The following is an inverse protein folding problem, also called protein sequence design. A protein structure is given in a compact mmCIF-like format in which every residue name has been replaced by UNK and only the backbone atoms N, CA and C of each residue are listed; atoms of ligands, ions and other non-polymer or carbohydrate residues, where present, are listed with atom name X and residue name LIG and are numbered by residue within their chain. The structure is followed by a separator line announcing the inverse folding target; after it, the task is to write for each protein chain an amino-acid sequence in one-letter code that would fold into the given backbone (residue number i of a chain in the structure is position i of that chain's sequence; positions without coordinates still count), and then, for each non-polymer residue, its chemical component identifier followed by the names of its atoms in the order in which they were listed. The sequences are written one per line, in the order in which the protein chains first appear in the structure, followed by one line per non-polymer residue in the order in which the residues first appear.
data_IF_594681618072
#
_entry.id   IF_594681618072
#
_cell.length_a   1.000
_cell.length_b   1.000
_cell.length_c   1.000
_cell.angle_alpha   90.00
_cell.angle_beta   90.00
_cell.angle_gamma   90.00
#
_symmetry.space_group_name_H-M   'P 1'
#
loop_
_entity.id
_entity.type
_entity.pdbx_description
1 polymer ?
#
# COMPACT_ATOMS: atom_id res chain seq x y z
N UNK A 1 -8.71 3.56 7.05
CA UNK A 1 -7.27 3.45 5.85
C UNK A 1 -7.79 2.59 4.99
N UNK A 2 -7.31 2.84 3.73
CA UNK A 2 -8.13 1.84 2.80
C UNK A 2 -6.15 1.46 1.88
N UNK A 3 -6.35 -0.10 1.71
CA UNK A 3 -5.00 -0.06 1.04
C UNK A 3 -5.29 -0.71 -0.07
N UNK A 4 -4.70 -0.85 -1.44
CA UNK A 4 -5.01 -1.72 -2.51
C UNK A 4 -3.72 -1.80 -2.26
N UNK A 5 -3.83 -3.72 -2.86
CA UNK A 5 -2.00 -4.69 -2.49
C UNK A 5 -2.19 -5.10 -3.68
N UNK A 6 -1.12 -4.78 -4.75
CA UNK A 6 -1.08 -5.85 -5.90
C UNK A 6 0.74 -6.12 -5.83
N UNK A 7 0.06 -7.84 -5.71
CA UNK A 7 1.22 -8.46 -5.81
C UNK A 7 2.14 -8.40 -7.09
N UNK A 8 3.39 -8.09 -7.03
CA UNK A 8 4.15 -8.02 -8.70
C UNK A 8 5.05 -8.66 -8.78
N UNK A 9 6.01 -8.96 -9.89
CA UNK A 9 6.89 -9.37 -9.92
C UNK A 9 8.22 -7.92 -9.97
N UNK A 10 7.44 -6.89 -10.49
CA UNK A 10 8.75 -5.60 -9.92
C UNK A 10 7.63 -4.68 -10.19
N UNK A 11 7.95 -3.36 -9.65
CA UNK A 11 7.42 -2.14 -9.44
C UNK A 11 8.68 -1.12 -9.70
N UNK A 12 8.26 0.35 -9.49
CA UNK A 12 8.88 1.46 -9.73
C UNK A 12 8.18 2.46 -9.49
N UNK A 13 8.93 3.82 -8.86
CA UNK A 13 8.12 5.13 -8.18
C UNK A 13 9.11 6.29 -9.14
N UNK A 14 8.53 6.38 -9.95
CA UNK A 14 9.64 7.90 -10.68
C UNK A 14 9.06 9.02 -10.20
N UNK A 15 9.58 10.05 -9.96
CA UNK A 15 9.27 11.36 -9.76
C UNK A 15 10.27 12.19 -10.47
N UNK A 16 9.81 13.24 -11.19
CA UNK A 16 10.66 14.28 -12.08
C UNK A 16 11.25 13.44 -13.16
N UNK A 17 11.24 12.35 -13.49
CA UNK A 17 11.97 11.53 -14.37
C UNK A 17 13.14 10.46 -13.88
N UNK A 18 13.39 10.86 -12.84
CA UNK A 18 14.36 10.09 -12.15
C UNK A 18 13.65 8.58 -11.08
N UNK A 19 14.08 7.49 -11.00
CA UNK A 19 13.84 7.08 -10.27
C UNK A 19 14.05 6.46 -8.87
N UNK A 20 12.91 6.94 -7.78
CA UNK A 20 13.14 6.93 -6.55
C UNK A 20 13.03 6.02 -5.21
N UNK A 21 11.96 4.58 -6.09
CA UNK A 21 11.89 3.50 -5.34
C UNK A 21 12.09 2.02 -6.23
N UNK A 22 12.46 1.36 -6.49
CA UNK A 22 12.41 0.11 -7.61
C UNK A 22 12.44 -1.21 -6.39
N UNK A 23 11.74 -2.10 -6.96
CA UNK A 23 11.41 -3.86 -6.36
C UNK A 23 11.09 -4.47 -7.04
N UNK A 24 11.59 -5.75 -7.26
CA UNK A 24 11.80 -7.09 -8.14
C UNK A 24 10.27 -7.74 -7.32
N UNK A 25 10.24 -9.06 -6.76
CA UNK A 25 9.26 -10.02 -6.49
C UNK A 25 8.49 -8.90 -4.97
N UNK A 26 7.15 -8.90 -4.79
CA UNK A 26 6.72 -8.40 -4.07
C UNK A 26 5.67 -7.66 -3.97
N UNK A 27 4.87 -6.69 -3.06
CA UNK A 27 3.86 -6.01 -3.14
C UNK A 27 4.14 -4.57 -3.20
N UNK A 28 3.33 -3.91 -3.85
CA UNK A 28 3.07 -2.52 -4.49
C UNK A 28 1.26 -1.93 -3.50
N UNK A 29 1.47 -0.88 -2.88
CA UNK A 29 0.37 -1.15 -2.00
C UNK A 29 0.58 0.61 -1.69
N UNK A 30 -1.28 0.69 -2.20
CA UNK A 30 -1.72 2.04 -2.39
C UNK A 30 -2.15 2.34 -1.04
N UNK A 31 -1.73 3.73 0.09
CA UNK A 31 -2.67 4.14 0.56
C UNK A 31 -3.25 5.03 1.15
N UNK A 32 -4.61 4.91 1.08
CA UNK A 32 -5.34 6.14 1.76
C UNK A 32 -5.56 6.11 3.08
N UNK A 33 -5.55 7.45 3.68
CA UNK A 33 -5.58 7.60 4.78
C UNK A 33 -6.74 8.44 4.94
N UNK A 34 -7.95 8.35 6.28
CA UNK A 34 -9.07 9.31 5.81
C UNK A 34 -8.80 10.10 7.52
N UNK A 35 -10.00 10.82 7.84
CA UNK A 35 -10.21 12.18 8.76
C UNK A 35 -10.06 11.14 10.45
N UNK A 36 -10.58 9.73 10.04
CA UNK A 36 -11.21 8.67 11.45
C UNK A 36 -10.15 8.13 11.48
N UNK A 37 -9.12 7.98 11.17
CA UNK A 37 -7.77 6.93 10.74
C UNK A 37 -7.00 7.21 12.20
N UNK A 38 -6.59 6.19 12.55
CA UNK A 38 -5.79 6.18 13.81
C UNK A 38 -4.42 5.63 13.57
N UNK A 39 -3.35 5.62 14.39
CA UNK A 39 -2.26 4.57 14.67
C UNK A 39 -2.63 3.25 14.78
N UNK A 40 -3.74 2.77 15.62
CA UNK A 40 -3.88 1.56 15.54
C UNK A 40 -4.68 0.79 14.11
N UNK A 41 -5.18 1.70 13.05
CA UNK A 41 -5.46 1.29 12.28
C UNK A 41 -4.30 1.01 11.51
N UNK A 42 -2.87 1.96 11.56
CA UNK A 42 -1.97 1.93 10.83
C UNK A 42 -1.02 0.12 11.29
N UNK A 43 -1.42 0.08 12.54
CA UNK A 43 -0.88 -0.82 13.19
C UNK A 43 -1.47 -2.29 12.65
N UNK A 44 -2.75 -2.23 12.84
CA UNK A 44 -3.03 -3.58 12.67
C UNK A 44 -3.40 -3.82 10.96
N UNK A 45 -3.35 -2.72 10.15
CA UNK A 45 -2.98 -2.57 8.44
C UNK A 45 -1.91 -3.57 8.19
N UNK A 46 -1.01 -2.78 8.86
CA UNK A 46 0.47 -3.61 8.47
C UNK A 46 0.86 -4.95 8.84
N UNK A 47 0.47 -5.18 9.94
CA UNK A 47 0.35 -6.49 10.62
C UNK A 47 -0.64 -7.74 9.54
N UNK A 48 -1.63 -6.94 9.30
CA UNK A 48 -2.64 -7.64 8.11
C UNK A 48 -1.95 -7.65 7.07
N UNK A 49 -1.45 -7.05 6.40
CA UNK A 49 -0.58 -7.00 4.91
C UNK A 49 0.26 -7.82 5.00
N UNK A 50 1.60 -8.07 5.98
CA UNK A 50 2.45 -8.50 6.41
C UNK A 50 2.41 -9.96 6.55
N UNK A 51 1.16 -10.86 7.19
CA UNK A 51 0.37 -12.14 7.18
C UNK A 51 -0.42 -12.56 6.01
N UNK A 52 -0.42 -11.59 5.33
CA UNK A 52 -1.16 -12.26 3.50
C UNK A 52 -0.59 -12.89 3.11
N UNK A 53 -1.33 -14.35 3.03
CA UNK A 53 -0.66 -15.93 2.47
C UNK A 53 -0.91 -15.66 0.53
N UNK A 54 -0.18 -14.57 -0.01
CA UNK A 54 -0.88 -14.46 -1.42
C UNK A 54 0.37 -14.83 -2.61
N UNK A 55 1.49 -15.45 -2.00
CA UNK A 55 2.68 -15.91 -3.12
C UNK A 55 2.40 -17.18 -2.71
N UNK A 56 2.97 -17.75 -3.89
CA UNK A 56 2.60 -19.46 -4.36
C UNK A 56 3.76 -20.04 -3.38
N UNK A 57 3.12 -21.25 -3.16
CA UNK A 57 4.45 -22.47 -2.60
C UNK A 57 4.86 -23.25 -3.58
N UNK A 58 5.30 -24.68 -2.97
CA UNK A 58 6.06 -25.72 -3.78
C UNK A 58 5.03 -26.06 -5.01
N UNK A 59 3.75 -26.16 -4.81
CA UNK A 59 2.45 -26.64 -5.42
C UNK A 59 1.97 -25.61 -6.31
N UNK A 60 1.99 -24.65 -6.45
CA UNK A 60 1.31 -23.35 -7.08
C UNK A 60 0.92 -22.78 -6.12
N UNK A 61 0.03 -22.76 -4.97
CA UNK A 61 -1.13 -22.36 -4.11
C UNK A 61 -0.43 -21.26 -3.34
N UNK A 62 -1.53 -20.17 -3.49
CA UNK A 62 -1.24 -19.32 -2.73
C UNK A 62 -1.38 -19.10 -0.78
N UNK A 63 -0.03 -19.78 -0.22
CA UNK A 63 0.15 -20.04 0.74
C UNK A 63 1.18 -19.53 1.73
N UNK A 64 1.99 -18.51 0.99
CA UNK A 64 3.26 -18.41 1.42
C UNK A 64 2.88 -16.80 1.86
N UNK A 65 3.21 -16.01 2.66
CA UNK A 65 3.38 -14.47 3.31
C UNK A 65 4.75 -13.36 2.40
N UNK A 66 4.94 -12.43 2.18
CA UNK A 66 5.96 -11.55 1.55
C UNK A 66 7.26 -11.69 2.69
N UNK A 67 6.93 -12.45 4.00
CA UNK A 67 8.37 -12.61 4.60
C UNK A 67 8.82 -13.84 4.13
N UNK A 68 7.81 -15.35 4.00
CA UNK A 68 8.44 -16.09 3.92
C UNK A 68 9.17 -16.46 2.14
N UNK A 69 8.72 -15.05 1.19
CA UNK A 69 9.43 -15.35 -0.48
C UNK A 69 10.40 -14.50 0.04
N UNK A 70 10.86 -13.84 1.24
CA UNK A 70 11.84 -12.60 0.79
C UNK A 70 11.64 -11.50 0.74
N UNK A 71 10.66 -11.49 -0.11
CA UNK A 71 10.23 -10.03 -0.51
C UNK A 71 10.27 -8.82 -0.56
N UNK A 72 10.04 -7.90 -1.54
CA UNK A 72 10.06 -6.15 -1.07
C UNK A 72 8.88 -5.41 -1.26
N UNK A 73 8.77 -4.58 -0.44
CA UNK A 73 7.45 -3.62 -1.10
C UNK A 73 8.03 -2.22 -1.28
N UNK A 74 6.83 -1.90 -1.82
CA UNK A 74 6.56 -0.32 -2.27
C UNK A 74 5.12 0.66 -1.48
N UNK A 75 5.11 1.18 -0.85
CA UNK A 75 4.45 2.11 -0.07
C UNK A 75 3.50 3.45 -1.47
N UNK A 76 2.90 3.75 -1.86
CA UNK A 76 2.53 4.94 -2.20
C UNK A 76 1.31 5.43 -1.83
N UNK A 77 1.12 6.88 -1.43
CA UNK A 77 0.16 7.72 -0.29
C UNK A 77 -0.92 7.81 -2.33
N UNK A 78 -1.84 7.68 -1.12
CA UNK A 78 -3.29 7.90 -2.53
C UNK A 78 -4.52 7.90 -2.10
N UNK A 79 -4.71 9.56 -1.47
CA UNK A 79 -5.88 9.93 -1.12
C UNK A 79 -6.90 9.87 -1.96
N UNK A 80 -7.02 9.50 -3.04
CA UNK A 80 -7.86 9.34 -3.99
C UNK A 80 -9.06 8.05 -3.76
N UNK A 81 -8.33 6.72 -2.89
CA UNK A 81 -9.11 6.04 -2.12
C UNK A 81 -9.85 5.96 -1.40
N UNK A 82 -10.05 7.82 -1.44
CA UNK A 82 -10.87 7.85 -0.42
C UNK A 82 -12.34 8.77 -1.38
N UNK A 83 -12.38 8.75 -2.75
CA UNK A 83 -13.43 9.63 -3.43
C UNK A 83 -14.61 8.96 -3.29
N UNK A 84 -15.68 10.14 -3.15
CA UNK A 84 -16.82 10.22 -2.95
C UNK A 84 -17.47 10.51 -4.86
N UNK A 85 -17.92 9.35 -5.18
CA UNK A 85 -18.43 9.64 -6.94
C UNK A 85 -19.82 9.54 -6.73
N UNK A 86 -20.75 9.24 -5.72
CA UNK A 86 -22.27 9.08 -5.76
C UNK A 86 -23.06 10.20 -6.67
N UNK A 87 -22.12 11.52 -6.51
CA UNK A 87 -23.33 12.36 -7.26
C UNK A 87 -22.14 13.42 -8.08
N UNK A 88 -22.64 13.30 -9.40
CA UNK A 88 -21.75 13.97 -10.23
C UNK A 88 -20.27 13.27 -10.67
N UNK A 89 -19.53 13.72 -11.89
CA UNK A 89 -18.71 12.91 -12.35
C UNK A 89 -17.24 13.67 -11.85
N UNK A 90 -17.18 14.58 -10.81
CA UNK A 90 -16.48 15.04 -10.01
C UNK A 90 -15.96 14.61 -8.94
N UNK A 91 -15.16 13.77 -8.62
CA UNK A 91 -15.02 13.39 -7.33
C UNK A 91 -14.79 14.17 -6.04
N UNK A 92 -15.32 14.25 -4.98
CA UNK A 92 -15.03 14.70 -3.71
C UNK A 92 -14.15 13.95 -2.83
N UNK A 93 -13.34 14.35 -2.17
CA UNK A 93 -12.11 14.03 -1.49
C UNK A 93 -12.47 14.59 0.10
N UNK A 94 -13.75 14.81 0.29
CA UNK A 94 -13.79 15.13 1.78
C UNK A 94 -13.39 14.49 3.06
N UNK A 95 -13.37 13.58 2.47
CA UNK A 95 -13.22 12.20 3.93
C UNK A 95 -11.59 12.03 3.93
N UNK A 96 -11.10 12.06 2.74
CA UNK A 96 -9.55 12.28 3.06
C UNK A 96 -8.57 12.88 3.83
N UNK A 97 -7.78 12.14 4.63
CA UNK A 97 -6.92 13.25 5.55
C UNK A 97 -5.95 14.23 5.24
N UNK A 98 -5.76 15.66 6.02
CA UNK A 98 -4.90 16.97 5.65
C UNK A 98 -3.55 16.08 5.83
N UNK A 99 -2.29 16.84 4.94
CA UNK A 99 -1.47 16.57 5.02
C UNK A 99 -0.51 15.98 6.89
N UNK A 100 -1.15 17.59 7.40
CA UNK A 100 -0.84 17.20 8.73
C UNK A 100 -0.96 16.19 9.45
N UNK A 101 -2.13 15.29 9.04
CA UNK A 101 -2.84 14.26 10.00
C UNK A 101 -2.40 12.57 9.17
N UNK A 102 -2.04 13.14 7.96
CA UNK A 102 -1.98 11.92 7.01
C UNK A 102 -0.65 11.41 6.80
N UNK A 103 0.74 12.54 7.59
CA UNK A 103 1.88 12.40 6.82
C UNK A 103 2.31 11.42 8.04
N UNK A 104 2.14 11.78 9.29
CA UNK A 104 2.21 10.98 10.94
C UNK A 104 1.79 9.39 10.60
N UNK A 105 0.79 9.47 9.62
CA UNK A 105 -0.03 8.14 10.24
C UNK A 105 0.64 7.27 8.65
N UNK A 106 1.24 7.91 7.89
CA UNK A 106 1.94 7.14 6.53
C UNK A 106 2.95 6.84 7.39
N UNK A 107 3.71 7.41 7.74
CA UNK A 107 4.99 7.18 8.45
C UNK A 107 5.16 5.94 9.06
N UNK A 108 4.34 6.54 10.37
CA UNK A 108 3.73 5.11 11.45
C UNK A 108 3.48 3.80 10.69
N UNK A 109 2.70 3.75 9.74
CA UNK A 109 2.61 2.39 9.14
C UNK A 109 3.60 1.72 7.73
N UNK A 110 4.39 2.82 7.41
CA UNK A 110 5.82 2.28 6.75
C UNK A 110 6.61 1.79 8.11
N UNK A 111 6.68 2.34 8.97
CA UNK A 111 7.69 1.87 10.28
C UNK A 111 6.65 0.09 10.49
N UNK A 112 5.75 0.44 10.77
CA UNK A 112 5.05 -0.97 11.40
C UNK A 112 5.26 -2.17 10.66
N UNK A 113 5.12 -1.72 9.17
CA UNK A 113 5.21 -2.64 8.08
C UNK A 113 6.76 -3.39 8.09
N UNK A 114 7.60 -2.34 7.91
CA UNK A 114 9.19 -2.74 8.04
C UNK A 114 9.60 -3.50 9.32
N UNK A 115 9.12 -2.89 10.52
CA UNK A 115 9.32 -4.33 11.92
C UNK A 115 8.67 -5.94 11.45
N UNK A 116 7.37 -5.68 10.97
CA UNK A 116 6.69 -6.44 10.54
C UNK A 116 7.43 -8.11 9.75
N UNK A 117 7.57 -7.34 8.60
CA UNK A 117 8.98 -8.00 7.70
C UNK A 117 10.13 -8.06 8.05
N UNK A 118 10.49 -7.52 8.97
CA UNK A 118 12.02 -7.62 9.31
C UNK A 118 12.81 -6.94 8.09
N UNK A 119 12.68 -6.17 6.92
CA UNK A 119 13.01 -5.83 6.00
C UNK A 119 12.75 -3.93 6.09
N UNK A 120 13.76 -2.94 4.85
CA UNK A 120 12.79 -2.04 4.71
C UNK A 120 12.56 -1.72 4.03
N UNK A 121 11.03 -0.99 4.21
CA UNK A 121 9.98 -0.47 3.14
C UNK A 121 10.26 0.56 1.93
N UNK A 122 9.92 0.37 1.26
CA UNK A 122 10.53 1.21 -0.30
C UNK A 122 9.08 2.27 -0.15
N UNK A 123 9.29 3.72 -0.25
CA UNK A 123 8.37 4.52 -0.56
C UNK A 123 8.23 5.30 -1.92
N UNK A 124 7.37 6.30 -2.71
CA UNK A 124 7.22 7.23 -3.31
C UNK A 124 7.90 8.32 -2.43
N UNK A 125 7.22 9.62 -2.64
CA UNK A 125 7.53 11.15 -1.97
C UNK A 125 5.43 11.35 -2.01
N UNK A 126 5.42 11.88 -0.53
CA UNK A 126 3.81 12.12 -0.10
C UNK A 126 4.08 13.42 -0.38
N UNK A 127 2.59 13.90 -1.74
CA UNK A 127 2.31 15.05 -1.93
C UNK A 127 2.64 15.88 -3.29
N UNK A 128 3.67 14.28 -3.93
CA UNK A 128 4.07 14.77 -4.97
C UNK A 128 3.44 13.96 -6.12
N UNK A 129 3.88 14.19 -7.56
CA UNK A 129 3.23 13.64 -9.20
C UNK A 129 4.07 12.83 -8.86
N UNK A 130 3.50 11.95 -8.78
CA UNK A 130 4.65 10.27 -8.78
C UNK A 130 4.05 9.42 -10.32
N UNK A 131 4.74 8.51 -11.00
CA UNK A 131 4.78 7.94 -12.41
C UNK A 131 5.16 6.78 -11.66
N UNK A 132 3.79 5.73 -11.21
CA UNK A 132 4.23 4.00 -11.23
C UNK A 132 3.60 3.09 -12.33
N UNK A 133 4.89 2.38 -11.66
CA UNK A 133 5.04 1.27 -13.38
C UNK A 133 4.97 0.04 -12.11
N UNK A 134 4.60 -1.16 -12.93
CA UNK A 134 4.02 -2.30 -12.35
C UNK A 134 4.34 -3.29 -12.99
N UNK A 135 4.34 -4.62 -12.79
CA UNK A 135 3.86 -5.52 -13.86
C UNK A 135 3.25 -6.37 -12.45
N UNK A 136 1.89 -6.28 -12.93
CA UNK A 136 1.03 -6.84 -11.74
C UNK A 136 0.84 -8.75 -11.95
N UNK A 137 1.37 -9.72 -10.86
CA UNK A 137 1.67 -11.25 -11.08
C UNK A 137 0.46 -11.78 -10.63
N UNK A 138 -0.06 -12.52 -11.59
CA UNK A 138 -1.23 -13.32 -11.17
C UNK A 138 -2.31 -12.80 -12.21
N UNK A 139 -2.82 -12.19 -12.52
CA UNK A 139 -3.07 -10.81 -11.63
C UNK A 139 -3.48 -10.98 -9.79
N UNK A 140 -2.98 -10.49 -9.40
CA UNK A 140 -3.54 -10.26 -7.57
C UNK A 140 -3.33 -9.01 -7.28
N UNK A 141 -4.81 -8.72 -6.97
CA UNK A 141 -5.28 -7.45 -6.28
C UNK A 141 -6.17 -7.64 -5.18
N UNK A 142 -5.67 -6.80 -4.23
CA UNK A 142 -6.35 -7.04 -2.96
C UNK A 142 -7.15 -5.58 -2.20
N UNK A 143 -8.24 -5.72 -1.81
CA UNK A 143 -8.59 -4.09 -0.84
C UNK A 143 -8.95 -4.32 0.55
N UNK A 144 -8.45 -3.72 0.90
CA UNK A 144 -8.72 -3.29 2.84
C UNK A 144 -8.96 -2.25 3.05
N UNK A 145 -10.16 -2.66 3.76
CA UNK A 145 -10.53 -1.00 4.51
C UNK A 145 -10.61 -1.49 6.28
N UNK A 146 -9.61 -0.82 6.78
CA UNK A 146 -9.66 -0.61 8.30
C UNK A 146 -11.06 -0.90 9.05
N UNK A 147 -12.24 0.05 8.51
CA UNK A 147 -12.89 0.72 9.08
C UNK A 147 -14.60 0.46 8.33
N UNK A 148 -13.71 -1.12 7.94
CA UNK A 148 -14.87 -2.14 7.22
C UNK A 148 -14.28 -3.69 6.87
N UNK A 149 -14.01 -4.10 7.61
CA UNK A 149 -12.92 -5.47 7.96
C UNK A 149 -13.96 -6.77 7.63
N UNK A 150 -14.00 -7.11 6.09
CA UNK A 150 -14.56 -7.98 5.65
C UNK A 150 -13.52 -9.54 5.87
#
# INVERSE_FOLDING_TARGET
MKAVIQRVSSASVTIDGKIKSQIKNGLLIFLGIEIKDTKEDALWLANKISALRIFADKEGVMNKSITEIDGEIIVVSQFTLHAKTKKGNRPSYIKAARPKQAIPLYESFKEDLSIAICKGVKSGEFGTNMEVSLTNDGPVTIIIDTKNKE
#
